data_IF_573806191923
#
_entry.id   IF_573806191923
#
_cell.length_a   1.000
_cell.length_b   1.000
_cell.length_c   1.000
_cell.angle_alpha   90.00
_cell.angle_beta   90.00
_cell.angle_gamma   90.00
#
_symmetry.space_group_name_H-M   'P 1'
#
loop_
_entity.id
_entity.type
_entity.pdbx_description
1 polymer ?
#
# COMPACT_ATOMS: atom_id res chain seq x y z
N UNK A 1 2.83 -13.41 7.48
CA UNK A 1 3.57 -13.93 6.26
C UNK A 1 3.56 -15.04 5.94
N UNK A 2 5.02 -15.87 6.63
CA UNK A 2 5.26 -17.31 6.43
C UNK A 2 4.22 -18.39 6.59
N UNK A 3 2.89 -18.09 7.18
CA UNK A 3 2.41 -19.08 7.42
C UNK A 3 1.17 -19.03 6.58
N UNK A 4 1.13 -18.18 5.77
CA UNK A 4 0.38 -17.72 4.75
C UNK A 4 0.61 -18.46 3.03
N UNK A 5 2.09 -18.93 3.18
CA UNK A 5 3.19 -19.39 2.32
C UNK A 5 2.95 -21.28 1.85
N UNK A 6 2.07 -21.73 3.16
CA UNK A 6 2.27 -23.14 3.80
C UNK A 6 4.21 -23.38 3.86
N UNK A 7 4.90 -22.83 4.34
CA UNK A 7 6.32 -22.85 4.72
C UNK A 7 6.29 -23.62 6.38
N UNK A 8 7.47 -24.30 6.16
CA UNK A 8 8.00 -25.05 7.70
C UNK A 8 8.64 -23.64 8.36
N UNK A 9 8.41 -23.62 9.38
CA UNK A 9 8.92 -22.26 10.26
C UNK A 9 10.29 -22.28 10.47
N UNK A 10 10.61 -23.78 10.47
CA UNK A 10 12.44 -23.76 10.26
C UNK A 10 12.70 -23.11 8.93
N UNK A 11 11.89 -23.27 7.92
CA UNK A 11 12.04 -22.81 6.71
C UNK A 11 12.10 -21.17 6.64
N UNK A 12 11.43 -20.36 7.10
CA UNK A 12 10.69 -18.96 7.72
C UNK A 12 12.27 -18.36 8.16
N UNK A 13 12.26 -19.00 9.49
CA UNK A 13 13.54 -18.79 10.38
C UNK A 13 14.92 -18.64 9.78
N UNK A 14 15.14 -19.84 8.69
CA UNK A 14 16.26 -19.41 8.08
C UNK A 14 16.43 -18.65 6.99
N UNK A 15 15.40 -18.13 6.55
CA UNK A 15 14.80 -17.09 5.22
C UNK A 15 15.55 -15.67 6.10
N UNK A 16 14.71 -15.26 7.65
CA UNK A 16 14.88 -13.99 8.56
C UNK A 16 16.58 -14.14 8.54
N UNK A 17 17.22 -15.11 9.27
CA UNK A 17 18.45 -14.94 9.29
C UNK A 17 19.43 -14.57 7.94
N UNK A 18 19.16 -15.12 6.81
CA UNK A 18 20.05 -14.80 5.68
C UNK A 18 19.67 -13.28 5.61
N UNK A 19 18.00 -12.85 5.82
CA UNK A 19 17.91 -11.65 5.22
C UNK A 19 18.16 -10.37 5.94
N UNK A 20 18.27 -10.56 7.50
CA UNK A 20 19.11 -10.09 8.58
C UNK A 20 21.12 -9.73 8.01
N UNK A 21 22.02 -10.65 7.47
CA UNK A 21 23.49 -10.89 7.19
C UNK A 21 23.19 -10.04 5.72
N UNK A 22 22.53 -10.26 4.81
CA UNK A 22 21.77 -9.14 3.39
C UNK A 22 21.73 -7.95 4.00
N UNK A 23 21.40 -7.71 4.95
CA UNK A 23 20.34 -6.11 5.15
C UNK A 23 20.88 -5.92 6.70
N UNK A 24 22.21 -5.97 7.25
CA UNK A 24 22.49 -5.45 8.36
C UNK A 24 22.14 -4.46 8.66
N UNK A 25 22.48 -2.79 7.85
CA UNK A 25 22.11 -1.35 8.33
C UNK A 25 20.23 -1.36 8.74
N UNK A 26 20.01 -2.36 7.55
CA UNK A 26 18.37 -1.80 7.90
C UNK A 26 17.61 -2.52 9.40
N UNK A 27 18.48 -3.99 9.27
CA UNK A 27 17.89 -4.83 10.51
C UNK A 27 18.46 -3.25 12.03
N UNK A 28 19.72 -3.41 11.75
CA UNK A 28 19.94 -2.54 12.92
C UNK A 28 19.34 -1.26 13.28
N UNK A 29 18.94 -0.59 12.08
CA UNK A 29 18.05 0.63 11.92
C UNK A 29 16.60 0.49 12.33
N UNK A 30 16.50 -0.55 12.26
CA UNK A 30 14.27 -1.61 12.61
C UNK A 30 14.52 -1.72 14.18
N UNK A 31 15.49 -2.49 14.80
CA UNK A 31 15.73 -2.25 15.83
C UNK A 31 16.28 -1.36 16.79
N UNK A 32 16.89 -0.65 16.72
CA UNK A 32 16.70 0.61 17.20
C UNK A 32 15.31 1.45 17.52
N UNK A 33 14.67 1.27 16.20
CA UNK A 33 12.83 1.97 16.27
C UNK A 33 12.67 1.15 17.55
N UNK A 34 12.35 -0.04 17.82
CA UNK A 34 11.58 -0.54 18.32
C UNK A 34 12.48 -0.22 19.90
N UNK A 35 14.09 -0.21 20.16
CA UNK A 35 14.34 -0.34 21.54
C UNK A 35 13.63 1.14 21.89
N UNK A 36 13.74 2.16 21.04
CA UNK A 36 13.48 3.79 21.37
C UNK A 36 11.89 3.49 21.89
N UNK A 37 11.30 2.99 20.79
CA UNK A 37 9.91 3.11 21.43
C UNK A 37 9.37 2.22 22.73
N UNK A 38 10.27 0.55 23.01
CA UNK A 38 10.45 0.38 24.47
C UNK A 38 10.65 1.01 25.18
N UNK A 39 11.53 2.18 25.32
CA UNK A 39 12.23 3.12 26.43
C UNK A 39 11.05 4.47 26.21
N UNK A 40 9.94 4.58 25.78
CA UNK A 40 8.65 5.70 26.25
C UNK A 40 8.98 6.78 25.33
N UNK A 41 10.10 6.56 24.14
CA UNK A 41 10.28 7.43 22.93
C UNK A 41 9.10 7.62 21.79
N UNK A 42 8.78 8.76 21.76
CA UNK A 42 7.56 9.10 20.61
C UNK A 42 8.15 8.70 19.22
N UNK A 43 8.06 7.66 18.32
CA UNK A 43 8.61 7.45 16.81
C UNK A 43 7.69 8.78 15.89
N UNK A 44 8.18 9.50 15.04
CA UNK A 44 7.43 10.11 14.47
C UNK A 44 8.03 9.97 12.88
N UNK A 45 7.05 10.27 11.72
CA UNK A 45 7.46 10.12 10.42
C UNK A 45 8.61 11.63 10.03
N UNK A 46 9.02 11.50 8.57
CA UNK A 46 9.60 12.95 8.26
C UNK A 46 8.49 14.51 8.81
N UNK A 47 7.02 14.47 8.61
CA UNK A 47 6.53 15.22 8.29
C UNK A 47 5.81 15.25 9.40
N UNK A 48 6.37 14.67 10.64
CA UNK A 48 5.34 14.85 11.75
C UNK A 48 4.10 13.85 12.73
N UNK A 49 4.07 12.66 11.65
CA UNK A 49 2.65 12.26 12.48
C UNK A 49 3.97 11.38 13.17
N UNK A 50 2.69 10.83 14.31
CA UNK A 50 3.58 9.97 15.51
C UNK A 50 3.00 9.15 15.82
N UNK A 51 3.49 8.08 16.09
CA UNK A 51 2.85 6.91 17.14
C UNK A 51 3.64 7.14 18.55
N UNK A 52 2.62 6.89 19.67
CA UNK A 52 3.06 6.80 20.76
C UNK A 52 3.23 5.14 21.50
N UNK A 53 4.04 5.06 22.12
CA UNK A 53 4.42 3.70 22.37
C UNK A 53 3.21 3.23 23.52
N UNK A 54 2.44 2.40 22.97
CA UNK A 54 1.07 1.47 23.53
C UNK A 54 1.74 0.33 23.67
N UNK A 55 1.03 -0.61 24.20
CA UNK A 55 1.38 -2.30 24.81
C UNK A 55 1.38 -2.90 23.21
N UNK A 56 1.25 -2.46 21.69
CA UNK A 56 1.76 -2.63 20.65
C UNK A 56 2.68 -3.63 20.72
N UNK A 57 2.81 -4.90 19.88
CA UNK A 57 4.22 -5.22 19.95
C UNK A 57 5.19 -4.68 18.89
N UNK A 58 6.30 -5.01 19.17
CA UNK A 58 7.59 -4.81 18.48
C UNK A 58 7.20 -4.55 16.41
N UNK A 59 6.56 -5.22 16.48
CA UNK A 59 6.04 -5.42 14.74
C UNK A 59 5.78 -3.83 14.38
N UNK A 60 4.49 -3.00 15.33
CA UNK A 60 3.88 -2.07 14.57
C UNK A 60 5.16 -1.06 14.90
N UNK A 61 6.11 -1.06 15.80
CA UNK A 61 7.01 -0.06 15.86
C UNK A 61 7.90 0.12 14.62
N UNK A 62 8.58 -1.15 14.27
CA UNK A 62 9.54 -2.08 12.77
C UNK A 62 8.56 -0.88 11.49
N UNK A 63 7.20 -1.34 11.77
CA UNK A 63 6.71 -0.89 10.35
C UNK A 63 6.16 0.46 10.32
N UNK A 64 6.03 1.10 11.12
CA UNK A 64 5.48 2.93 11.51
C UNK A 64 6.38 3.90 10.70
N UNK A 65 7.18 3.72 10.33
CA UNK A 65 8.51 4.54 9.84
C UNK A 65 8.40 4.32 8.41
N UNK A 66 8.11 2.78 7.99
CA UNK A 66 7.97 2.60 6.75
C UNK A 66 6.65 2.89 5.90
N UNK A 67 5.07 3.06 6.79
CA UNK A 67 4.42 3.18 6.24
C UNK A 67 3.98 4.41 6.90
N UNK A 68 4.34 5.08 7.63
CA UNK A 68 3.81 6.42 7.69
C UNK A 68 4.29 7.60 6.72
N UNK A 69 6.26 7.07 6.40
CA UNK A 69 6.47 8.07 5.01
C UNK A 69 5.68 7.38 3.94
N UNK A 70 5.48 6.21 3.78
CA UNK A 70 4.76 5.99 2.19
C UNK A 70 3.36 6.82 2.20
N UNK A 71 2.56 7.09 3.62
CA UNK A 71 1.69 7.51 3.25
C UNK A 71 1.89 9.23 3.41
N UNK A 72 2.55 9.87 3.63
CA UNK A 72 3.45 11.15 3.73
C UNK A 72 3.93 10.98 1.75
N UNK A 73 4.90 10.30 1.44
CA UNK A 73 4.93 10.35 -0.08
C UNK A 73 3.39 10.78 -0.87
N UNK A 74 2.36 9.68 -0.10
CA UNK A 74 1.28 9.30 -1.11
C UNK A 74 0.16 10.91 -0.99
N UNK A 75 0.31 11.16 0.18
CA UNK A 75 -0.18 12.86 0.28
C UNK A 75 0.16 13.80 -0.40
N UNK A 76 1.59 14.17 -0.22
CA UNK A 76 2.18 14.85 -1.49
C UNK A 76 2.24 14.46 -2.49
N UNK A 77 2.12 13.37 -3.35
CA UNK A 77 2.21 12.93 -5.09
C UNK A 77 0.64 13.47 -4.67
N UNK A 78 -0.30 13.10 -3.63
CA UNK A 78 -1.92 13.32 -4.14
C UNK A 78 -1.99 15.17 -4.30
N UNK A 79 -1.82 16.11 -3.43
CA UNK A 79 -1.83 17.26 -3.45
C UNK A 79 -1.04 18.32 -4.85
N UNK A 80 0.31 17.31 -5.65
CA UNK A 80 1.06 17.94 -6.70
C UNK A 80 0.18 17.48 -7.90
N UNK A 81 -0.35 16.01 -7.91
CA UNK A 81 -1.17 15.80 -8.99
C UNK A 81 -2.57 16.95 -9.35
N UNK A 82 -3.01 16.86 -7.86
CA UNK A 82 -4.82 17.69 -8.23
C UNK A 82 -3.86 19.44 -8.64
N UNK A 83 -2.98 19.91 -7.87
CA UNK A 83 -2.62 20.92 -8.11
C UNK A 83 -2.49 21.41 -9.54
N UNK A 84 -2.32 19.96 -10.45
CA UNK A 84 -1.64 20.40 -11.74
C UNK A 84 -3.10 20.18 -12.87
N UNK A 85 -4.62 19.99 -11.76
CA UNK A 85 -5.63 19.93 -12.70
C UNK A 85 -5.77 18.28 -12.65
N UNK A 86 -4.92 17.14 -12.95
CA UNK A 86 -5.25 16.18 -13.07
C UNK A 86 -6.30 15.01 -12.60
N UNK A 87 -7.26 14.54 -12.96
CA UNK A 87 -8.47 14.18 -12.52
C UNK A 87 -7.65 12.53 -11.78
N UNK A 88 -7.67 12.45 -10.48
CA UNK A 88 -7.30 11.55 -9.27
C UNK A 88 -8.56 11.03 -8.72
N UNK A 89 -9.04 10.03 -9.20
CA UNK A 89 -10.29 9.13 -9.19
C UNK A 89 -10.04 8.32 -7.51
N UNK A 90 -9.21 7.71 -7.46
CA UNK A 90 -8.73 7.40 -6.55
C UNK A 90 -7.11 7.55 -5.65
N UNK A 91 -7.24 6.96 -3.96
CA UNK A 91 -5.91 6.80 -4.02
C UNK A 91 -6.32 4.86 -3.44
N UNK A 92 -5.29 3.88 -3.83
CA UNK A 92 -5.59 2.67 -3.73
C UNK A 92 -4.10 1.91 -3.22
N UNK A 93 -3.77 1.99 -1.85
CA UNK A 93 -3.11 1.36 -1.12
C UNK A 93 -2.01 2.57 -1.75
N UNK A 94 -0.43 2.00 -2.26
CA UNK A 94 0.45 3.04 -3.22
C UNK A 94 0.64 3.56 -3.90
N UNK A 95 -0.94 3.35 -5.01
CA UNK A 95 -0.88 3.39 -6.03
C UNK A 95 -2.11 4.64 -6.09
N UNK A 96 -1.78 5.28 -7.86
CA UNK A 96 -3.21 6.07 -7.72
C UNK A 96 -3.69 6.07 -9.43
N UNK A 97 -5.51 5.84 -9.29
CA UNK A 97 -6.19 5.69 -9.99
C UNK A 97 -6.09 6.96 -11.18
N UNK A 98 -6.33 7.46 -12.18
CA UNK A 98 -6.27 8.84 -12.60
C UNK A 98 -6.80 8.69 -13.83
N UNK A 99 -7.83 9.47 -14.34
CA UNK A 99 -8.67 9.23 -15.64
C UNK A 99 -8.15 10.48 -16.39
N UNK A 100 -8.08 10.49 -17.69
CA UNK A 100 -7.89 11.34 -18.74
C UNK A 100 -8.90 11.29 -20.30
N UNK A 101 -8.62 12.14 -20.80
CA UNK A 101 -8.76 11.92 -22.38
C UNK A 101 -7.80 10.78 -23.09
N UNK A 102 -7.93 9.50 -24.22
CA UNK A 102 -7.34 8.84 -24.31
C UNK A 102 -5.94 9.86 -25.34
N UNK A 103 -6.36 10.94 -25.55
CA UNK A 103 -5.28 11.55 -26.26
C UNK A 103 -4.28 12.51 -25.60
N UNK A 104 -4.79 12.13 -24.15
CA UNK A 104 -3.94 13.35 -23.30
C UNK A 104 -3.28 12.24 -22.02
N UNK A 105 -3.89 10.95 -22.01
CA UNK A 105 -3.32 9.76 -21.41
C UNK A 105 -1.75 9.72 -20.99
N UNK A 106 -1.10 9.70 -21.79
CA UNK A 106 0.25 9.36 -22.05
C UNK A 106 1.11 10.78 -21.03
N UNK A 107 0.83 11.99 -21.51
CA UNK A 107 0.96 13.07 -20.72
C UNK A 107 0.43 13.06 -19.12
N UNK A 108 -0.54 12.97 -19.28
CA UNK A 108 -0.98 12.39 -17.62
C UNK A 108 -0.36 11.67 -16.83
N UNK A 109 -0.19 10.66 -17.65
CA UNK A 109 0.96 9.48 -16.69
C UNK A 109 2.01 10.03 -16.53
N UNK A 110 2.97 10.57 -17.82
CA UNK A 110 4.67 11.40 -17.49
C UNK A 110 3.92 12.01 -16.04
N UNK A 111 3.05 12.58 -16.25
CA UNK A 111 2.87 13.88 -14.99
C UNK A 111 2.67 13.46 -13.51
N UNK A 112 1.84 12.33 -13.64
CA UNK A 112 1.97 11.80 -12.44
C UNK A 112 2.69 11.19 -11.38
N UNK A 113 3.52 10.31 -12.15
CA UNK A 113 4.88 9.56 -11.67
C UNK A 113 5.93 10.72 -11.52
N UNK A 114 5.98 12.17 -12.30
CA UNK A 114 7.26 13.10 -12.24
C UNK A 114 6.52 13.32 -10.46
N UNK A 115 5.48 13.65 -10.10
CA UNK A 115 4.85 14.34 -9.28
C UNK A 115 4.88 13.10 -8.16
N UNK A 116 4.88 11.56 -8.06
CA UNK A 116 5.20 10.77 -7.36
C UNK A 116 6.95 10.68 -7.24
N UNK A 117 7.74 10.96 -8.10
CA UNK A 117 9.17 11.07 -7.82
C UNK A 117 9.14 12.24 -7.36
N UNK A 118 8.89 13.49 -7.79
CA UNK A 118 9.12 14.25 -6.58
C UNK A 118 8.50 14.05 -4.68
N UNK A 119 7.67 13.68 -4.84
CA UNK A 119 7.29 13.12 -3.53
C UNK A 119 8.03 12.15 -3.05
N UNK A 120 8.40 10.93 -3.43
CA UNK A 120 9.63 10.34 -2.89
C UNK A 120 10.58 10.81 -2.54
N UNK A 121 11.36 11.91 -3.33
CA UNK A 121 13.04 12.30 -2.92
C UNK A 121 12.69 13.44 -2.02
N UNK A 122 11.13 13.63 -1.97
CA UNK A 122 11.05 14.90 -0.43
C UNK A 122 11.09 14.54 0.75
N UNK A 123 10.61 13.17 0.82
CA UNK A 123 9.96 12.40 2.23
C UNK A 123 11.67 11.80 2.32
N UNK A 124 12.24 11.26 1.55
CA UNK A 124 13.48 10.14 0.99
C UNK A 124 14.57 10.93 0.72
N UNK A 125 15.01 12.13 1.47
CA UNK A 125 16.49 12.51 1.38
C UNK A 125 17.13 12.86 0.18
N UNK A 126 16.07 12.52 -1.07
CA UNK A 126 16.61 12.98 -2.13
C UNK A 126 16.52 11.26 -2.79
N UNK A 127 16.32 10.29 -2.27
CA UNK A 127 16.39 9.26 -3.09
C UNK A 127 15.03 9.06 -3.66
N UNK A 128 15.01 8.69 -5.04
CA UNK A 128 13.52 8.72 -5.95
C UNK A 128 13.22 6.99 -5.64
N UNK A 129 11.67 6.90 -5.54
CA UNK A 129 11.24 5.54 -6.14
C UNK A 129 10.81 5.64 -7.31
N UNK A 130 11.22 4.57 -7.88
CA UNK A 130 10.68 4.39 -9.43
C UNK A 130 9.01 3.96 -9.53
N UNK A 131 8.50 3.91 -10.14
CA UNK A 131 6.36 4.29 -10.39
C UNK A 131 6.42 2.79 -11.61
N UNK A 132 5.73 2.00 -11.56
CA UNK A 132 4.97 1.88 -12.99
C UNK A 132 3.37 2.21 -13.16
N UNK A 133 2.95 2.10 -14.50
CA UNK A 133 1.79 2.56 -15.24
C UNK A 133 1.10 1.35 -15.56
N UNK A 134 0.25 1.25 -15.78
CA UNK A 134 -1.12 0.38 -16.67
C UNK A 134 -1.88 1.62 -17.33
N UNK A 135 -1.61 1.25 -18.63
CA UNK A 135 -2.57 2.10 -19.19
C UNK A 135 -4.20 1.26 -19.67
N UNK A 136 -5.25 1.85 -19.50
CA UNK A 136 -6.16 1.21 -19.80
C UNK A 136 -7.35 1.66 -20.46
N UNK A 137 -7.98 1.57 -22.35
CA UNK A 137 -8.86 2.17 -22.37
C UNK A 137 -9.70 1.58 -22.80
N UNK A 138 -10.95 2.69 -22.43
CA UNK A 138 -12.24 1.99 -22.94
C UNK A 138 -12.71 1.78 -23.87
N UNK A 139 -13.26 0.00 -24.62
CA UNK A 139 -14.28 -0.37 -23.72
C UNK A 139 -13.42 -1.19 -22.95
N UNK A 140 -12.25 -1.44 -23.14
CA UNK A 140 -11.68 -2.32 -21.55
C UNK A 140 -11.71 -2.06 -20.35
N UNK A 141 -11.87 -3.39 -19.04
CA UNK A 141 -11.79 -2.57 -17.94
C UNK A 141 -10.67 -3.75 -17.28
N UNK A 142 -9.87 -2.65 -16.46
CA UNK A 142 -9.19 -3.46 -15.38
C UNK A 142 -9.48 -4.98 -14.91
N UNK A 143 -8.96 -6.09 -15.27
CA UNK A 143 -8.89 -7.02 -14.76
C UNK A 143 -7.36 -7.75 -14.55
N UNK A 144 -7.89 -8.58 -13.58
CA UNK A 144 -6.77 -8.95 -12.41
C UNK A 144 -7.34 -10.77 -12.32
N UNK A 145 -6.32 -11.70 -12.63
CA UNK A 145 -6.70 -12.71 -12.26
C UNK A 145 -7.21 -13.43 -10.65
N UNK A 146 -6.57 -12.53 -10.05
CA UNK A 146 -7.00 -12.80 -8.39
C UNK A 146 -8.61 -12.52 -8.29
N UNK A 147 -8.98 -11.17 -8.96
CA UNK A 147 -10.02 -10.65 -9.09
C UNK A 147 -10.84 -10.71 -9.73
N UNK A 148 -10.92 -11.80 -10.75
CA UNK A 148 -11.94 -12.05 -11.58
C UNK A 148 -13.02 -12.88 -11.06
N UNK A 149 -12.93 -13.97 -10.15
CA UNK A 149 -13.92 -14.87 -9.76
C UNK A 149 -14.55 -13.97 -8.96
N UNK A 150 -14.29 -13.39 -8.23
CA UNK A 150 -14.80 -12.16 -7.22
C UNK A 150 -16.17 -11.38 -8.11
N UNK A 151 -15.36 -11.09 -9.51
CA UNK A 151 -16.04 -9.88 -10.10
C UNK A 151 -17.09 -10.79 -11.04
N UNK A 152 -17.00 -11.78 -11.20
CA UNK A 152 -18.09 -12.53 -12.05
C UNK A 152 -19.21 -13.37 -10.72
N UNK A 153 -19.06 -13.44 -9.67
CA UNK A 153 -19.81 -13.33 -8.87
C UNK A 153 -20.76 -12.05 -8.55
N UNK A 154 -19.55 -10.96 -8.42
CA UNK A 154 -20.69 -9.36 -8.18
C UNK A 154 -21.66 -9.38 -9.17
N UNK A 155 -20.86 -9.56 -10.60
CA UNK A 155 -22.01 -9.54 -11.76
C UNK A 155 -23.51 -10.57 -11.63
N UNK A 156 -22.97 -11.69 -11.28
CA UNK A 156 -23.93 -12.34 -11.27
C UNK A 156 -25.53 -12.56 -10.21
N UNK A 157 -24.66 -11.63 -9.17
CA UNK A 157 -26.01 -11.43 -7.89
C UNK A 157 -26.48 -9.88 -8.23
N UNK A 158 -25.87 -8.90 -9.07
CA UNK A 158 -26.67 -7.86 -10.20
C UNK A 158 -27.63 -8.40 -10.57
N UNK A 159 -27.23 -9.23 -11.50
CA UNK A 159 -27.98 -9.73 -12.97
C UNK A 159 -28.93 -10.52 -12.13
N UNK A 160 -28.74 -11.27 -11.47
CA UNK A 160 -30.03 -12.25 -10.89
C UNK A 160 -30.26 -12.27 -9.05
N UNK A 161 -31.13 -10.96 -8.67
CA UNK A 161 -31.23 -10.29 -7.39
C UNK A 161 -31.95 -11.66 -6.38
N UNK A 162 -32.42 -12.41 -7.22
CA UNK A 162 -33.65 -13.47 -6.58
C UNK A 162 -32.25 -14.77 -5.95
N UNK A 163 -31.08 -14.50 -6.25
CA UNK A 163 -30.33 -15.68 -5.54
C UNK A 163 -29.41 -14.82 -4.16
N UNK A 164 -29.96 -13.82 -3.87
CA UNK A 164 -29.50 -13.39 -2.37
C UNK A 164 -30.48 -13.92 -1.83
N UNK A 165 -31.59 -13.87 -1.89
CA UNK A 165 -32.39 -14.79 -0.75
C UNK A 165 -31.94 -15.87 -0.28
N UNK A 166 -30.59 -16.67 -0.63
CA UNK A 166 -29.89 -17.60 -0.45
C UNK A 166 -28.59 -17.98 0.69
N UNK A 167 -28.51 -16.28 0.72
CA UNK A 167 -27.45 -16.25 1.62
C UNK A 167 -27.87 -15.57 2.85
N UNK A 168 -29.17 -16.02 3.24
CA UNK A 168 -29.37 -15.97 4.99
C UNK A 168 -28.18 -16.82 5.63
N UNK A 169 -27.63 -15.97 6.92
CA UNK A 169 -26.29 -16.45 7.92
C UNK A 169 -26.65 -17.59 8.62
N UNK A 170 -26.03 -18.78 8.73
CA UNK A 170 -26.53 -19.74 9.47
C UNK A 170 -26.38 -18.93 10.93
N UNK A 171 -27.46 -18.92 11.31
CA UNK A 171 -28.10 -19.27 13.07
C UNK A 171 -27.51 -18.06 13.78
N UNK A 172 -28.33 -17.36 13.48
CA UNK A 172 -28.63 -16.20 14.86
C UNK A 172 -29.88 -17.29 15.84
N UNK A 173 -29.24 -18.19 16.00
CA UNK A 173 -30.21 -18.16 17.17
C UNK A 173 -29.99 -18.13 18.78
N UNK A 174 -31.13 -17.68 19.31
CA UNK A 174 -30.90 -16.91 20.79
C UNK A 174 -30.45 -17.68 21.80
#
# INVERSE_FOLDING_TARGET
LFRSAGSDEAFGGRLLMQHKELFPRFWSWSDDQVNRAMLGETLTSAYGWQIQPVADGPRTYRNFSLQANGAEMMRLATIAITERGIRLCATVHDAFLVEAPVEEIHEVVAITRDCMAAASRAVLAGFQLETEAEIICYPNRFSCERGERMWQLVNRLLTEPESLQQFEAPGAAH
#
